data_IF_761024326871
#
_entry.id   IF_761024326871
#
_cell.length_a   1.000
_cell.length_b   1.000
_cell.length_c   1.000
_cell.angle_alpha   90.00
_cell.angle_beta   90.00
_cell.angle_gamma   90.00
#
_symmetry.space_group_name_H-M   'P 1'
#
loop_
_entity.id
_entity.type
_entity.pdbx_description
1 polymer ?
#
# COMPACT_ATOMS: atom_id res chain seq x y z
N UNK A 1 5.46 -6.59 -24.98
CA UNK A 1 5.31 -5.39 -24.03
C UNK A 1 6.70 -4.78 -23.68
N UNK A 2 6.43 -3.38 -23.57
CA UNK A 2 7.84 -2.71 -23.25
C UNK A 2 7.68 -2.37 -21.85
N UNK A 3 8.50 -3.24 -21.14
CA UNK A 3 8.85 -3.37 -19.89
C UNK A 3 8.45 -1.49 -19.15
N UNK A 4 7.93 -0.51 -18.69
CA UNK A 4 8.07 0.36 -18.55
C UNK A 4 9.61 0.58 -17.42
N UNK A 5 10.53 1.22 -17.78
CA UNK A 5 11.42 1.91 -17.12
C UNK A 5 11.41 2.06 -15.05
N UNK A 6 11.20 1.13 -14.68
CA UNK A 6 11.18 0.97 -13.66
C UNK A 6 12.22 1.18 -12.32
N UNK A 7 13.49 2.48 -13.33
CA UNK A 7 14.09 2.36 -12.20
C UNK A 7 13.80 4.16 -11.70
N UNK A 8 12.64 4.95 -12.53
CA UNK A 8 12.27 5.75 -12.08
C UNK A 8 11.98 5.98 -10.18
N UNK A 9 12.40 6.73 -9.71
CA UNK A 9 12.02 6.86 -8.20
C UNK A 9 10.87 7.20 -8.27
N UNK A 10 10.00 6.13 -7.19
CA UNK A 10 8.47 6.64 -6.47
C UNK A 10 8.60 8.02 -5.77
N UNK A 11 8.20 9.17 -6.71
CA UNK A 11 8.32 10.65 -6.12
C UNK A 11 7.09 10.67 -5.68
N UNK A 12 6.59 10.61 -3.78
CA UNK A 12 5.43 9.88 -3.16
C UNK A 12 4.72 11.77 -3.06
N UNK A 13 5.68 12.93 -3.50
CA UNK A 13 4.97 14.14 -3.34
C UNK A 13 4.21 14.53 -4.54
N UNK A 14 4.34 13.30 -5.83
CA UNK A 14 3.23 13.58 -7.31
C UNK A 14 2.52 12.09 -7.13
N UNK A 15 2.91 11.16 -6.40
CA UNK A 15 1.61 10.70 -6.31
C UNK A 15 0.16 11.16 -5.50
N UNK A 16 -0.84 11.27 -6.65
CA UNK A 16 -1.86 11.79 -5.87
C UNK A 16 -2.28 10.69 -4.95
N UNK A 17 -3.18 11.14 -3.83
CA UNK A 17 -3.76 10.43 -3.44
C UNK A 17 -5.22 10.34 -4.41
N UNK A 18 -5.22 8.79 -4.53
CA UNK A 18 -6.02 8.52 -5.80
C UNK A 18 -7.68 8.90 -4.78
N UNK A 19 -8.66 9.76 -5.77
CA UNK A 19 -9.63 10.01 -4.96
C UNK A 19 -10.71 9.30 -5.23
N UNK A 20 -10.32 7.92 -5.37
CA UNK A 20 -11.17 6.39 -4.95
C UNK A 20 -11.62 6.71 -3.57
N UNK A 21 -12.69 7.07 -2.50
CA UNK A 21 -12.56 7.12 -1.31
C UNK A 21 -12.69 5.54 -0.89
N UNK A 22 -12.51 4.84 -0.03
CA UNK A 22 -12.33 3.59 0.44
C UNK A 22 -13.95 3.40 0.49
N UNK A 23 -14.45 2.93 -0.55
CA UNK A 23 -15.46 2.99 -1.97
C UNK A 23 -16.26 1.63 -0.97
N UNK A 24 -15.83 0.75 -0.63
CA UNK A 24 -16.05 -0.72 -0.15
C UNK A 24 -15.67 -0.96 1.58
N UNK A 25 -16.84 -1.58 2.36
CA UNK A 25 -17.16 -1.54 3.53
C UNK A 25 -15.92 -2.27 4.16
N UNK A 26 -15.95 -3.16 3.40
CA UNK A 26 -14.68 -4.18 3.73
C UNK A 26 -13.04 -4.08 3.38
N UNK A 27 -12.68 -2.90 2.76
CA UNK A 27 -11.62 -2.11 2.99
C UNK A 27 -11.24 -0.92 3.46
N UNK A 28 -12.20 -0.35 4.23
CA UNK A 28 -12.24 0.74 4.83
C UNK A 28 -12.11 -0.09 6.42
N UNK A 29 -12.74 -1.18 6.95
CA UNK A 29 -12.43 -2.13 7.79
C UNK A 29 -11.06 -2.67 8.23
N UNK A 30 -10.61 -3.26 6.58
CA UNK A 30 -9.09 -3.42 6.87
C UNK A 30 -8.23 -2.24 7.19
N UNK A 31 -8.01 -1.35 6.57
CA UNK A 31 -7.36 -0.19 6.59
C UNK A 31 -7.54 0.03 8.12
N UNK A 32 -9.03 0.29 8.78
CA UNK A 32 -9.13 0.54 10.20
C UNK A 32 -8.21 -0.42 11.38
N UNK A 33 -8.63 -1.83 10.60
CA UNK A 33 -7.87 -2.55 11.52
C UNK A 33 -5.99 -2.91 11.56
N UNK A 34 -5.72 -2.64 10.37
CA UNK A 34 -4.08 -1.94 10.40
C UNK A 34 -3.56 -1.20 11.06
N UNK A 35 -4.23 0.05 11.00
CA UNK A 35 -3.96 1.28 11.52
C UNK A 35 -3.82 0.83 13.50
N UNK A 36 -5.01 0.45 13.72
CA UNK A 36 -5.59 -0.24 14.99
C UNK A 36 -4.41 -0.81 15.56
N UNK A 37 -4.14 -1.68 14.90
CA UNK A 37 -3.21 -2.86 15.69
C UNK A 37 -1.55 -1.88 14.96
N UNK A 38 -1.35 -1.71 13.95
CA UNK A 38 0.00 -1.42 13.75
C UNK A 38 0.29 0.21 14.68
N UNK A 39 0.10 1.08 14.85
CA UNK A 39 -0.22 2.29 15.53
C UNK A 39 1.08 3.08 15.16
N UNK A 40 1.57 3.69 14.06
CA UNK A 40 2.59 3.71 13.37
C UNK A 40 3.25 5.16 14.32
N UNK A 41 2.62 5.48 15.34
CA UNK A 41 3.03 7.08 15.89
C UNK A 41 3.43 6.42 17.00
N UNK A 42 3.43 5.23 17.38
CA UNK A 42 3.85 4.47 18.80
C UNK A 42 4.94 3.86 18.62
N UNK A 43 5.95 3.95 19.48
CA UNK A 43 7.57 3.35 19.36
C UNK A 43 7.04 1.69 19.97
N UNK A 44 5.98 0.64 19.00
CA UNK A 44 5.93 -0.59 19.55
C UNK A 44 6.51 -1.32 18.66
N UNK A 45 7.51 -2.55 19.66
CA UNK A 45 8.00 -3.67 18.86
C UNK A 45 7.04 -4.65 18.45
N UNK A 46 8.11 -5.71 17.48
CA UNK A 46 7.19 -6.90 17.32
C UNK A 46 5.54 -6.89 16.33
N UNK A 47 5.29 -5.66 15.69
CA UNK A 47 4.39 -5.73 14.89
C UNK A 47 4.33 -6.56 13.50
N UNK A 48 3.71 -7.54 13.53
CA UNK A 48 3.30 -8.59 12.54
C UNK A 48 1.99 -8.92 12.16
N UNK A 49 1.34 -8.44 10.85
CA UNK A 49 0.04 -7.91 10.59
C UNK A 49 0.11 -9.35 9.42
N UNK A 50 -0.89 -9.87 8.65
CA UNK A 50 -1.44 -10.65 7.86
C UNK A 50 -2.52 -10.04 7.41
N UNK A 51 -2.59 -9.47 6.04
CA UNK A 51 -3.92 -8.68 5.41
C UNK A 51 -4.39 -10.06 4.27
N UNK A 52 -5.32 -10.86 4.97
CA UNK A 52 -6.31 -11.50 4.08
C UNK A 52 -7.73 -10.72 3.47
N UNK A 53 -7.65 -10.85 2.05
CA UNK A 53 -8.58 -10.34 1.65
C UNK A 53 -8.92 -11.09 0.45
N UNK A 54 -10.12 -11.30 0.11
CA UNK A 54 -10.55 -12.36 -1.02
C UNK A 54 -9.62 -11.88 -2.98
N UNK A 55 -9.78 -12.86 -3.40
CA UNK A 55 -9.25 -12.02 -4.82
C UNK A 55 -10.45 -11.61 -5.83
N UNK A 56 -10.32 -10.53 -6.14
CA UNK A 56 -11.15 -9.23 -6.82
C UNK A 56 -11.39 -8.33 -5.68
N UNK A 57 -11.01 -8.41 -4.50
CA UNK A 57 -11.33 -6.88 -3.64
C UNK A 57 -10.24 -6.13 -2.94
N UNK A 58 -9.18 -5.83 -4.08
CA UNK A 58 -8.49 -4.84 -4.22
C UNK A 58 -7.78 -5.14 -3.35
N UNK A 59 -6.92 -6.06 -2.54
CA UNK A 59 -6.03 -6.44 -1.62
C UNK A 59 -5.17 -5.41 -2.06
N UNK A 60 -4.25 -5.49 -2.96
CA UNK A 60 -3.08 -4.67 -3.12
C UNK A 60 -3.39 -2.88 -2.83
N UNK A 61 -4.66 -2.39 -3.85
CA UNK A 61 -4.78 -0.95 -3.58
C UNK A 61 -5.24 -0.47 -1.65
N UNK A 62 -5.95 -1.64 -1.47
CA UNK A 62 -6.15 -1.51 -0.12
C UNK A 62 -4.62 -1.50 0.98
N UNK A 63 -3.85 -2.52 0.45
CA UNK A 63 -2.80 -1.68 1.23
C UNK A 63 -1.56 -1.03 0.96
N UNK A 64 -1.40 -0.32 -0.06
CA UNK A 64 -0.58 0.21 -0.69
C UNK A 64 -1.31 1.78 -0.42
N UNK A 65 -2.70 2.35 -0.42
CA UNK A 65 -3.44 3.40 0.32
C UNK A 65 -3.05 3.13 1.82
N UNK A 66 -3.12 2.53 2.79
CA UNK A 66 -2.90 2.87 4.08
C UNK A 66 -1.54 2.85 3.82
N UNK A 67 -0.62 1.83 3.43
CA UNK A 67 1.12 2.30 3.50
C UNK A 67 1.25 4.27 3.11
N UNK A 68 0.80 4.23 2.45
CA UNK A 68 0.86 6.19 1.73
C UNK A 68 0.75 6.69 3.08
N UNK A 69 -0.60 6.60 3.08
CA UNK A 69 -1.27 7.39 4.16
C UNK A 69 -1.05 7.32 5.44
N UNK A 70 -0.76 6.34 5.88
CA UNK A 70 -0.11 6.11 7.04
C UNK A 70 1.74 5.71 7.15
N UNK A 71 1.91 4.87 6.53
CA UNK A 71 3.77 4.70 6.73
C UNK A 71 4.58 6.02 6.10
N UNK A 72 4.31 6.40 4.67
CA UNK A 72 5.04 7.16 4.16
C UNK A 72 5.00 8.76 4.71
N UNK A 73 3.29 8.97 4.97
CA UNK A 73 3.17 10.03 5.55
C UNK A 73 3.83 10.32 6.99
N UNK A 74 3.83 9.51 7.43
CA UNK A 74 4.69 9.24 8.87
C UNK A 74 6.48 8.91 8.98
N UNK A 75 6.96 8.99 7.62
CA UNK A 75 8.19 8.78 7.11
C UNK A 75 8.70 7.82 7.57
N UNK A 76 8.27 6.34 7.18
CA UNK A 76 8.48 5.09 6.93
C UNK A 76 8.88 5.19 5.82
N UNK A 77 9.79 3.97 5.47
CA UNK A 77 10.27 3.46 3.68
C UNK A 77 9.62 2.07 3.90
N UNK A 78 9.20 2.17 2.42
CA UNK A 78 8.42 0.54 2.26
C UNK A 78 9.84 -0.16 1.25
N UNK A 79 9.75 -1.56 1.97
CA UNK A 79 10.56 -2.48 0.96
C UNK A 79 9.25 -3.52 0.71
N UNK A 80 8.73 -4.08 -0.61
CA UNK A 80 7.30 -4.46 -1.42
C UNK A 80 8.52 -5.82 -1.82
N UNK A 81 8.07 -6.89 -1.71
CA UNK A 81 8.53 -8.19 -2.52
C UNK A 81 7.59 -8.93 -2.82
N UNK A 82 7.81 -9.41 -3.72
CA UNK A 82 7.00 -10.14 -5.14
C UNK A 82 7.51 -11.57 -5.52
N UNK A 83 7.30 -12.38 -5.84
CA UNK A 83 7.81 -13.48 -6.71
C UNK A 83 7.80 -13.34 -7.84
N UNK A 84 7.05 -12.41 -8.69
CA UNK A 84 6.75 -12.45 -10.07
C UNK A 84 6.74 -10.77 -10.86
N UNK A 85 7.93 -10.63 -12.04
CA UNK A 85 7.68 -9.79 -12.37
C UNK A 85 6.52 -8.35 -12.17
N UNK A 86 5.42 -9.62 -13.20
CA UNK A 86 4.11 -8.78 -13.34
C UNK A 86 3.57 -7.88 -12.24
N UNK A 87 3.83 -9.00 -11.04
CA UNK A 87 3.08 -8.69 -9.90
C UNK A 87 4.05 -6.96 -9.31
N UNK A 88 5.09 -7.08 -9.38
CA UNK A 88 6.13 -5.82 -9.25
C UNK A 88 5.44 -4.64 -10.25
N UNK A 89 5.56 -4.97 -11.58
CA UNK A 89 4.33 -3.91 -12.42
C UNK A 89 3.51 -3.68 -11.69
N UNK A 90 2.63 -4.46 -11.11
CA UNK A 90 1.12 -4.01 -10.92
C UNK A 90 1.28 -3.20 -9.57
N UNK A 91 2.37 -3.51 -8.28
CA UNK A 91 2.14 -2.56 -7.59
C UNK A 91 3.15 -1.55 -7.59
N UNK A 92 3.96 -1.52 -8.76
CA UNK A 92 4.59 0.13 -9.22
C UNK A 92 3.50 0.91 -9.66
N UNK A 93 3.01 0.46 -10.39
CA UNK A 93 1.61 1.18 -11.06
C UNK A 93 0.65 1.92 -9.93
N UNK A 94 0.10 0.99 -8.84
CA UNK A 94 -0.51 1.74 -7.99
C UNK A 94 -0.32 2.20 -6.96
N UNK A 95 0.92 2.47 -6.40
CA UNK A 95 2.09 3.33 -5.82
C UNK A 95 2.01 4.61 -6.68
N UNK A 96 1.56 4.92 -8.33
CA UNK A 96 2.11 6.06 -8.30
C UNK A 96 0.46 6.30 -9.33
N UNK A 97 -0.46 5.86 -9.09
CA UNK A 97 -1.67 6.56 -8.86
C UNK A 97 -2.38 7.69 -7.90
#
# INVERSE_FOLDING_TARGET
MRVPDMSEPIIIERCLSDSRDLIMPHQKEAVEAMSNYFELDKDLQDRNGLLVMPTGSDKTYTAVNWLLSEGVSKGYRVVWLVHRQELVEQTYQEFRK
#
